data_IF_091413316133
#
_entry.id   IF_091413316133
#
_cell.length_a   1.000
_cell.length_b   1.000
_cell.length_c   1.000
_cell.angle_alpha   90.00
_cell.angle_beta   90.00
_cell.angle_gamma   90.00
#
_symmetry.space_group_name_H-M   'P 1'
#
loop_
_entity.id
_entity.type
_entity.pdbx_description
1 polymer ?
#
# COMPACT_ATOMS: atom_id res chain seq x y z
N UNK A 1 -13.20 2.04 -19.42
CA UNK A 1 -11.50 1.99 -18.91
C UNK A 1 -11.19 3.04 -18.28
N UNK A 2 -11.31 3.88 -16.86
CA UNK A 2 -11.11 4.49 -16.28
C UNK A 2 -9.70 5.58 -16.38
N UNK A 3 -10.16 6.92 -17.21
CA UNK A 3 -8.78 6.95 -17.26
C UNK A 3 -8.74 8.41 -16.20
N UNK A 4 -9.78 8.89 -15.88
CA UNK A 4 -9.98 9.61 -14.46
C UNK A 4 -9.56 9.67 -12.78
N UNK A 5 -8.81 9.67 -12.51
CA UNK A 5 -8.92 10.00 -10.66
C UNK A 5 -9.24 11.28 -10.00
N UNK A 6 -9.16 12.23 -10.81
CA UNK A 6 -9.24 13.33 -10.23
C UNK A 6 -10.72 14.36 -10.78
N UNK A 7 -12.06 14.53 -10.32
CA UNK A 7 -12.62 15.31 -10.71
C UNK A 7 -12.51 16.86 -11.64
N UNK A 8 -11.07 17.22 -10.72
CA UNK A 8 -10.71 18.49 -11.06
C UNK A 8 -9.61 18.54 -12.20
N UNK A 9 -8.87 17.54 -12.72
CA UNK A 9 -7.81 17.10 -13.47
C UNK A 9 -6.49 18.20 -12.96
N UNK A 10 -6.65 18.02 -11.94
CA UNK A 10 -5.37 18.62 -11.10
C UNK A 10 -4.40 17.36 -10.58
N UNK A 11 -4.71 16.37 -10.48
CA UNK A 11 -3.94 15.20 -10.54
C UNK A 11 -2.73 14.69 -11.55
N UNK A 12 -2.10 14.40 -11.84
CA UNK A 12 -1.29 13.94 -12.52
C UNK A 12 -1.80 12.62 -13.67
N UNK A 13 -1.39 12.70 -14.75
CA UNK A 13 -1.72 11.74 -15.89
C UNK A 13 -1.27 10.39 -15.86
N UNK A 14 -1.93 9.27 -15.09
CA UNK A 14 -1.21 8.01 -14.94
C UNK A 14 -0.17 7.71 -15.43
N UNK A 15 0.19 8.11 -16.42
CA UNK A 15 1.16 7.68 -16.84
C UNK A 15 2.19 8.66 -16.62
N UNK A 16 2.39 9.45 -16.41
CA UNK A 16 3.38 10.26 -15.13
C UNK A 16 3.92 9.53 -14.45
N UNK A 17 2.56 9.37 -13.24
CA UNK A 17 2.90 8.51 -11.91
C UNK A 17 3.28 7.18 -12.26
N UNK A 18 3.12 6.64 -12.94
CA UNK A 18 3.55 5.45 -13.05
C UNK A 18 5.52 5.58 -13.41
N UNK A 19 5.31 6.72 -14.72
CA UNK A 19 7.12 6.63 -15.44
C UNK A 19 7.61 6.86 -13.40
N UNK A 20 7.06 8.31 -12.55
CA UNK A 20 7.64 8.96 -11.67
C UNK A 20 7.88 7.47 -10.52
N UNK A 21 7.03 6.36 -10.06
CA UNK A 21 6.80 5.06 -9.23
C UNK A 21 8.25 4.39 -9.94
N UNK A 22 8.10 4.10 -11.20
CA UNK A 22 9.07 2.91 -11.73
C UNK A 22 10.66 3.78 -11.47
N UNK A 23 10.78 4.81 -10.69
CA UNK A 23 12.25 5.62 -10.75
C UNK A 23 12.30 5.48 -9.25
N UNK A 24 11.56 5.15 -8.23
CA UNK A 24 11.99 5.04 -7.20
C UNK A 24 13.04 4.20 -6.82
N UNK A 25 13.69 4.34 -5.85
CA UNK A 25 14.94 3.53 -5.84
C UNK A 25 14.56 2.27 -4.73
N UNK A 26 13.99 2.99 -4.13
CA UNK A 26 13.03 1.87 -2.48
C UNK A 26 14.16 1.76 -1.86
N UNK A 27 15.28 2.39 -1.75
CA UNK A 27 16.56 2.59 -1.42
C UNK A 27 16.60 1.57 -0.02
N UNK A 28 15.60 1.98 1.03
CA UNK A 28 15.71 1.49 1.90
C UNK A 28 14.98 -0.27 2.46
N UNK A 29 14.59 -0.41 1.07
CA UNK A 29 14.08 -1.95 1.15
C UNK A 29 15.55 -2.51 0.39
N UNK A 30 16.24 -2.06 -0.02
CA UNK A 30 17.49 -2.92 -0.48
C UNK A 30 18.83 -2.62 0.08
N UNK A 31 19.18 -2.42 1.35
CA UNK A 31 20.15 -2.22 2.10
C UNK A 31 21.54 -2.48 1.42
N UNK A 32 21.59 -3.91 1.33
CA UNK A 32 22.39 -4.75 0.94
C UNK A 32 22.81 -4.44 -0.30
N UNK A 33 22.45 -3.69 -1.10
CA UNK A 33 23.15 -2.80 -2.52
C UNK A 33 24.10 -1.78 -2.00
N UNK A 34 24.14 -1.64 -0.91
CA UNK A 34 24.79 -0.18 -0.56
C UNK A 34 26.31 -0.35 0.56
N UNK A 35 26.43 -1.94 0.56
CA UNK A 35 26.51 -2.74 1.76
C UNK A 35 28.50 -2.26 0.78
N UNK A 36 29.57 -1.49 1.26
CA UNK A 36 30.94 -0.99 1.14
C UNK A 36 31.89 -2.72 0.47
N UNK A 37 32.81 -2.94 -0.61
CA UNK A 37 32.58 -3.56 -1.44
C UNK A 37 33.58 -4.66 -0.19
N UNK A 38 34.70 -4.20 0.59
CA UNK A 38 34.96 -4.96 1.65
C UNK A 38 34.57 -5.70 2.16
N UNK A 39 33.05 -5.33 2.88
CA UNK A 39 32.36 -5.75 3.44
C UNK A 39 31.41 -6.59 2.96
N UNK A 40 31.12 -6.70 1.39
CA UNK A 40 29.96 -7.45 0.12
C UNK A 40 30.25 -9.23 0.30
N UNK A 41 31.54 -9.89 0.79
CA UNK A 41 31.54 -11.42 1.38
C UNK A 41 30.97 -11.49 2.34
N UNK A 42 31.08 -10.58 3.22
CA UNK A 42 30.85 -11.18 4.99
C UNK A 42 29.00 -11.16 5.32
N UNK A 43 28.38 -10.29 4.12
CA UNK A 43 27.21 -10.13 3.95
C UNK A 43 26.85 -10.95 3.22
N UNK A 44 27.19 -11.20 2.45
CA UNK A 44 26.41 -12.66 1.43
C UNK A 44 26.66 -13.80 1.97
N UNK A 45 27.80 -14.03 3.18
CA UNK A 45 27.80 -15.50 3.96
C UNK A 45 27.08 -15.16 4.66
N UNK A 46 26.62 -14.33 5.67
CA UNK A 46 25.54 -14.22 6.50
C UNK A 46 24.04 -14.20 5.96
N UNK A 47 23.40 -13.90 4.73
CA UNK A 47 22.73 -13.93 3.83
C UNK A 47 22.16 -14.43 2.98
N UNK A 48 23.10 -14.86 2.17
CA UNK A 48 22.88 -15.93 0.99
C UNK A 48 22.84 -17.33 1.90
N UNK A 49 21.87 -18.25 0.79
CA UNK A 49 21.17 -19.28 1.10
C UNK A 49 21.75 -20.27 0.06
N UNK A 50 22.54 -21.43 0.50
CA UNK A 50 22.40 -23.01 -0.60
C UNK A 50 21.32 -23.16 -0.68
N UNK A 51 20.84 -23.72 -2.09
CA UNK A 51 19.52 -24.22 -2.23
C UNK A 51 19.75 -25.72 -3.30
N UNK A 52 18.87 -26.47 -3.06
CA UNK A 52 18.57 -27.45 -4.35
C UNK A 52 20.03 -28.47 -4.02
N UNK A 53 19.97 -28.43 -2.37
CA UNK A 53 21.55 -29.38 -2.28
C UNK A 53 22.93 -28.93 -2.85
N UNK A 54 22.92 -27.53 -2.49
CA UNK A 54 24.16 -27.22 -2.74
C UNK A 54 24.37 -26.67 -4.96
N UNK A 55 23.42 -27.08 -5.85
CA UNK A 55 23.48 -26.67 -6.75
C UNK A 55 23.00 -25.56 -7.21
N UNK A 56 23.04 -24.31 -6.14
CA UNK A 56 22.80 -23.21 -6.18
C UNK A 56 22.91 -22.27 -5.17
N UNK A 57 23.00 -21.11 -5.03
CA UNK A 57 23.23 -19.93 -4.01
C UNK A 57 21.92 -18.61 -4.61
N UNK A 58 21.10 -18.74 -3.19
CA UNK A 58 19.67 -18.02 -3.35
C UNK A 58 20.45 -16.35 -2.83
N UNK A 59 20.43 -15.89 -3.71
CA UNK A 59 21.28 -14.30 -3.04
C UNK A 59 20.04 -13.14 -2.28
N UNK A 60 20.62 -13.07 -1.21
CA UNK A 60 20.01 -12.25 -0.58
C UNK A 60 18.92 -10.69 -1.52
N UNK A 61 20.43 -10.28 -1.88
CA UNK A 61 20.27 -8.84 -2.75
C UNK A 61 19.05 -9.00 -4.04
N UNK A 62 19.37 -9.95 -4.68
CA UNK A 62 18.61 -10.70 -5.55
C UNK A 62 16.77 -10.42 -5.16
N UNK A 63 16.96 -10.98 -4.09
CA UNK A 63 15.59 -10.93 -3.26
C UNK A 63 15.15 -9.56 -2.93
N UNK A 64 15.82 -8.74 -2.47
CA UNK A 64 15.73 -7.12 -2.20
C UNK A 64 15.16 -6.73 -3.60
N UNK A 65 16.05 -6.75 -4.96
CA UNK A 65 15.06 -6.24 -5.78
C UNK A 65 13.78 -6.90 -5.99
N UNK A 66 13.30 -8.22 -6.19
CA UNK A 66 12.43 -8.66 -6.66
C UNK A 66 11.00 -8.04 -5.49
N UNK A 67 11.83 -7.75 -4.48
CA UNK A 67 10.50 -6.91 -3.30
C UNK A 67 10.71 -5.53 -3.79
N UNK A 68 11.64 -4.74 -4.31
CA UNK A 68 11.33 -3.39 -4.95
C UNK A 68 10.35 -3.38 -6.01
N UNK A 69 10.77 -4.29 -6.71
CA UNK A 69 9.61 -4.69 -8.27
C UNK A 69 8.33 -5.19 -7.49
N UNK A 70 7.98 -5.52 -6.58
CA UNK A 70 6.60 -6.52 -6.26
C UNK A 70 5.95 -4.72 -4.93
N UNK A 71 6.53 -4.20 -4.66
CA UNK A 71 6.17 -2.63 -4.18
C UNK A 71 6.40 -1.85 -5.13
N UNK A 72 6.62 -1.29 -5.98
CA UNK A 72 6.09 -0.58 -7.52
C UNK A 72 5.12 -1.55 -8.08
N UNK A 73 4.68 -2.69 -8.05
CA UNK A 73 3.25 -3.07 -9.00
C UNK A 73 2.40 -2.52 -7.89
N UNK A 74 2.33 -2.99 -6.36
CA UNK A 74 1.18 -2.67 -5.51
C UNK A 74 1.33 -0.97 -5.04
N UNK A 75 2.11 -0.34 -5.46
CA UNK A 75 1.83 1.24 -5.26
C UNK A 75 1.08 1.36 -6.78
N UNK A 76 0.96 0.93 -8.25
CA UNK A 76 -0.38 1.05 -8.83
C UNK A 76 -1.16 0.35 -8.72
N UNK A 77 -1.66 -0.82 -8.16
CA UNK A 77 -2.51 -1.30 -7.84
C UNK A 77 -3.22 -0.62 -6.66
N UNK A 78 -3.13 -0.12 -5.50
CA UNK A 78 -3.55 0.54 -4.88
C UNK A 78 -3.75 2.12 -4.95
N UNK A 79 -3.23 2.77 -6.28
CA UNK A 79 -3.79 3.40 -7.04
C UNK A 79 -4.97 3.24 -7.98
N UNK A 80 -4.84 2.23 -8.68
CA UNK A 80 -6.04 1.81 -8.97
C UNK A 80 -7.50 1.27 -8.19
N UNK A 81 -6.94 1.13 -7.14
CA UNK A 81 -8.16 0.43 -6.16
C UNK A 81 -8.42 1.95 -5.91
N UNK A 82 -7.71 2.59 -5.21
CA UNK A 82 -8.27 4.33 -4.34
C UNK A 82 -7.26 5.34 -4.07
N UNK A 83 -7.34 6.64 -5.14
CA UNK A 83 -6.51 7.34 -4.49
C UNK A 83 -5.83 7.75 -2.93
N UNK A 84 -7.11 7.02 -2.25
CA UNK A 84 -6.67 7.97 -0.59
C UNK A 84 -6.05 6.17 0.27
N UNK A 85 -6.06 5.11 -0.77
CA UNK A 85 -5.49 4.34 -0.15
C UNK A 85 -4.02 4.41 -0.80
N UNK A 86 -4.07 4.95 -2.12
CA UNK A 86 -2.69 4.83 -2.59
C UNK A 86 -1.94 6.13 -1.71
N UNK A 87 -2.94 7.22 -1.24
CA UNK A 87 -1.59 8.25 -0.69
C UNK A 87 -1.37 7.58 0.68
N UNK A 88 -2.13 6.63 1.38
CA UNK A 88 -1.45 6.75 2.67
C UNK A 88 -0.40 5.76 2.81
N UNK A 89 -0.46 4.83 1.38
CA UNK A 89 0.98 3.98 1.52
C UNK A 89 2.56 5.02 0.88
N UNK A 90 1.83 5.51 -0.25
CA UNK A 90 3.08 7.18 -0.64
C UNK A 90 3.67 7.88 0.61
N UNK A 91 2.73 7.98 1.63
CA UNK A 91 2.95 8.94 2.65
C UNK A 91 3.83 8.24 4.23
N UNK A 92 3.44 7.00 4.11
CA UNK A 92 4.11 5.97 5.11
C UNK A 92 5.55 6.09 4.15
N UNK A 93 5.50 5.90 2.81
CA UNK A 93 7.28 5.64 2.58
C UNK A 93 7.69 6.78 2.25
N UNK A 94 7.22 7.98 2.59
CA UNK A 94 7.66 8.94 2.59
C UNK A 94 8.22 9.51 3.97
N UNK A 95 7.31 9.12 5.01
CA UNK A 95 7.86 9.19 6.02
C UNK A 95 9.23 8.24 6.62
N UNK A 96 8.82 7.11 6.09
CA UNK A 96 10.29 6.39 6.33
C UNK A 96 11.62 6.69 5.29
N UNK A 97 11.44 7.26 4.48
CA UNK A 97 12.54 7.76 3.81
C UNK A 97 13.05 9.12 4.46
N UNK A 98 12.07 9.54 5.30
CA UNK A 98 12.59 11.11 5.97
C UNK A 98 13.73 10.58 7.43
N UNK A 99 12.48 9.42 8.07
CA UNK A 99 13.20 9.09 8.95
C UNK A 99 14.46 8.53 9.16
N UNK A 100 14.92 7.40 8.16
CA UNK A 100 16.29 7.08 7.15
C UNK A 100 17.10 7.88 7.35
N UNK A 101 16.98 9.12 6.65
CA UNK A 101 17.84 10.39 6.32
C UNK A 101 18.20 11.04 7.58
N UNK A 102 16.94 10.73 8.90
CA UNK A 102 17.61 11.89 9.82
C UNK A 102 18.45 10.79 10.75
N UNK A 103 18.36 9.27 10.69
CA UNK A 103 19.44 8.50 10.94
C UNK A 103 20.62 8.63 10.42
N UNK A 104 20.61 8.63 9.35
CA UNK A 104 22.12 8.32 8.62
C UNK A 104 22.73 10.42 9.34
N UNK A 105 21.88 11.17 9.01
CA UNK A 105 22.55 12.72 9.58
C UNK A 105 22.64 13.02 11.15
N UNK A 106 22.23 11.47 12.11
CA UNK A 106 22.21 11.92 13.68
C UNK A 106 23.28 10.84 14.00
N UNK A 107 24.25 10.18 12.74
CA UNK A 107 25.06 8.97 13.26
C UNK A 107 25.93 9.50 13.06
N UNK A 108 26.72 8.94 14.66
CA UNK A 108 28.24 9.18 15.37
C UNK A 108 28.87 8.02 14.74
N UNK A 109 29.89 8.01 13.89
CA UNK A 109 31.26 7.12 13.50
C UNK A 109 30.89 6.01 15.01
N UNK A 110 31.37 6.68 16.18
CA UNK A 110 31.74 6.15 17.07
C UNK A 110 30.40 4.93 17.96
N UNK A 111 28.91 5.16 17.11
CA UNK A 111 28.06 4.17 17.50
C UNK A 111 27.77 3.28 16.92
N UNK A 112 27.17 1.87 17.18
CA UNK A 112 27.23 1.22 16.20
C UNK A 112 25.62 0.89 15.92
N UNK A 113 24.94 1.91 14.73
CA UNK A 113 23.97 1.76 13.99
C UNK A 113 23.63 0.89 13.67
N UNK A 114 22.60 0.43 13.51
CA UNK A 114 22.15 -1.02 12.66
C UNK A 114 20.48 -0.24 11.83
N UNK A 115 20.70 -0.83 10.62
CA UNK A 115 19.37 -0.71 9.59
C UNK A 115 18.66 -1.99 9.90
N UNK A 116 17.42 -1.88 10.62
CA UNK A 116 16.86 -2.78 10.47
C UNK A 116 15.44 -2.83 9.04
N UNK A 117 15.42 -3.89 8.38
CA UNK A 117 14.28 -3.56 7.25
C UNK A 117 12.83 -3.98 8.19
N UNK A 118 12.89 -4.38 8.97
CA UNK A 118 11.28 -5.10 10.05
C UNK A 118 11.26 -3.58 10.34
N UNK A 119 11.80 -2.52 10.92
CA UNK A 119 11.50 -1.10 11.23
C UNK A 119 10.46 -0.30 10.22
N UNK A 120 10.59 -0.87 9.49
CA UNK A 120 10.05 -0.32 7.86
C UNK A 120 8.66 -0.63 7.34
N UNK A 121 8.61 -2.06 8.07
CA UNK A 121 7.52 -3.23 7.37
C UNK A 121 5.97 -2.56 8.08
N UNK A 122 5.85 -1.52 8.46
CA UNK A 122 4.53 -1.02 8.66
C UNK A 122 3.24 -0.42 7.40
N UNK A 123 3.92 -1.06 6.52
CA UNK A 123 2.69 -0.78 5.24
C UNK A 123 2.34 -2.33 5.45
N UNK A 124 1.07 -2.23 5.41
CA UNK A 124 0.00 -3.20 5.18
C UNK A 124 0.72 -4.09 3.89
N UNK A 125 0.58 -4.89 3.81
CA UNK A 125 1.24 -5.58 2.49
C UNK A 125 0.35 -6.69 2.54
N UNK A 126 -1.25 -6.26 1.99
CA UNK A 126 -1.83 -7.10 1.76
C UNK A 126 -2.13 -8.10 0.91
N UNK A 127 -0.56 -8.29 0.27
CA UNK A 127 -0.52 -9.32 -0.61
C UNK A 127 0.27 -10.59 -0.12
N UNK A 128 -0.07 -11.65 -0.19
CA UNK A 128 -0.16 -13.23 0.08
C UNK A 128 1.61 -13.30 -0.50
N UNK A 129 1.75 -12.30 -1.58
CA UNK A 129 3.37 -12.63 -1.92
C UNK A 129 4.44 -11.60 -1.71
N UNK A 130 3.72 -10.58 -1.22
CA UNK A 130 4.65 -9.65 -0.78
C UNK A 130 4.64 -9.91 0.59
N UNK A 131 4.37 -10.80 1.33
CA UNK A 131 4.09 -11.08 2.63
C UNK A 131 5.63 -12.60 2.73
N UNK A 132 4.97 -13.46 1.79
CA UNK A 132 6.20 -14.97 1.56
C UNK A 132 7.44 -13.75 1.35
N UNK A 133 7.52 -12.69 0.56
CA UNK A 133 9.19 -12.00 0.66
C UNK A 133 9.40 -11.60 1.86
N UNK A 134 8.81 -11.18 2.48
CA UNK A 134 8.82 -10.52 3.71
C UNK A 134 9.39 -11.53 4.96
N UNK A 135 8.73 -12.93 5.20
CA UNK A 135 8.69 -13.77 5.85
C UNK A 135 10.23 -14.31 5.66
N UNK A 136 11.07 -13.78 5.57
CA UNK A 136 12.62 -13.91 5.64
C UNK A 136 13.55 -13.64 6.20
N UNK A 137 14.89 -14.26 6.49
CA UNK A 137 15.90 -13.66 7.73
C UNK A 137 15.69 -12.11 7.71
N UNK A 138 15.55 -11.68 8.39
CA UNK A 138 16.04 -10.02 8.88
C UNK A 138 17.35 -9.62 8.54
N UNK A 139 17.22 -8.31 7.27
CA UNK A 139 18.42 -8.48 6.72
C UNK A 139 18.83 -7.28 8.04
N UNK A 140 20.03 -7.28 8.41
CA UNK A 140 20.58 -5.88 9.63
C UNK A 140 21.63 -5.26 8.92
N UNK A 141 21.86 -4.43 8.46
CA UNK A 141 23.11 -3.84 8.05
C UNK A 141 23.60 -2.43 8.82
N UNK A 142 24.77 -2.69 9.01
CA UNK A 142 25.06 -1.48 9.99
C UNK A 142 25.77 -0.34 9.30
N UNK A 143 25.32 0.68 9.70
CA UNK A 143 25.85 1.96 8.96
C UNK A 143 27.40 2.06 8.73
N UNK A 144 27.70 1.96 9.21
CA UNK A 144 29.14 1.73 9.39
C UNK A 144 29.90 1.08 8.16
N UNK A 145 29.37 -0.05 7.38
CA UNK A 145 29.81 -1.16 6.58
C UNK A 145 28.86 -0.17 5.73
N UNK A 146 28.18 0.55 5.34
CA UNK A 146 27.68 1.17 3.88
C UNK A 146 28.32 2.34 3.59
N UNK A 147 27.73 2.26 1.92
CA UNK A 147 28.43 3.73 1.10
C UNK A 147 27.05 4.63 1.92
N UNK A 148 27.17 5.35 2.79
CA UNK A 148 26.37 6.55 3.00
C UNK A 148 26.11 7.60 2.27
N UNK A 149 27.34 7.61 1.49
CA UNK A 149 26.98 8.58 0.87
C UNK A 149 25.71 8.48 -0.63
N UNK A 150 25.85 7.31 -1.29
CA UNK A 150 25.57 6.79 -2.13
C UNK A 150 24.26 6.46 -1.66
N UNK A 151 23.77 6.07 -0.71
CA UNK A 151 22.71 5.39 0.56
C UNK A 151 21.83 6.68 0.00
N UNK A 152 22.55 7.82 0.82
CA UNK A 152 22.10 9.00 1.28
C UNK A 152 20.91 10.06 -0.31
N UNK A 153 22.07 9.71 -1.31
CA UNK A 153 21.69 10.44 -2.62
C UNK A 153 20.50 9.83 -3.25
N UNK A 154 20.48 7.96 -3.14
CA UNK A 154 19.09 7.84 -3.65
C UNK A 154 17.70 7.89 -2.79
N UNK A 155 17.84 7.85 -1.07
CA UNK A 155 16.93 8.27 -0.17
C UNK A 155 16.62 9.86 -0.87
N UNK A 156 17.41 10.38 -0.79
CA UNK A 156 17.00 12.41 -1.18
C UNK A 156 16.15 12.18 -2.69
N UNK A 157 16.42 11.51 -3.73
CA UNK A 157 16.29 11.12 -4.85
C UNK A 157 14.57 10.38 -4.38
N UNK A 158 14.70 9.80 -3.70
CA UNK A 158 13.08 8.71 -3.79
C UNK A 158 12.19 10.10 -2.67
N UNK A 159 12.94 10.67 -1.97
CA UNK A 159 12.10 12.01 -0.98
C UNK A 159 11.41 12.84 -1.83
N UNK A 160 12.30 13.38 -3.08
CA UNK A 160 11.75 14.35 -3.88
C UNK A 160 10.79 13.86 -4.49
N UNK A 161 10.67 12.75 -5.29
CA UNK A 161 9.44 11.73 -6.16
C UNK A 161 8.44 11.48 -5.35
N UNK A 162 8.28 10.94 -4.19
CA UNK A 162 7.39 10.70 -2.80
C UNK A 162 6.55 11.73 -2.91
N UNK A 163 7.52 13.15 -1.96
CA UNK A 163 6.86 14.81 -1.92
C UNK A 163 5.94 14.65 -3.19
N UNK A 164 6.08 14.77 -4.10
CA UNK A 164 5.56 15.28 -5.56
C UNK A 164 4.40 14.39 -5.41
N UNK A 165 4.10 12.93 -5.57
CA UNK A 165 3.28 12.09 -4.98
C UNK A 165 2.10 12.91 -4.43
N UNK A 166 2.45 12.35 -3.11
CA UNK A 166 1.73 13.02 -1.86
C UNK A 166 1.33 13.90 -1.65
N UNK A 167 1.88 15.31 -2.31
CA UNK A 167 1.32 16.33 -2.12
C UNK A 167 0.36 16.25 -3.42
N UNK A 168 0.24 15.95 -4.67
CA UNK A 168 -0.66 15.83 -5.63
C UNK A 168 -1.57 14.86 -5.39
N UNK A 169 -1.34 13.75 -4.66
CA UNK A 169 -2.43 12.43 -4.10
C UNK A 169 -3.49 13.56 -2.76
N UNK A 170 -2.95 13.65 -2.26
CA UNK A 170 -3.66 14.37 -0.96
C UNK A 170 -4.63 15.80 -1.58
N UNK A 171 -4.30 16.51 -2.77
CA UNK A 171 -5.19 17.39 -3.42
C UNK A 171 -6.41 16.41 -3.90
N UNK A 172 -6.56 15.06 -3.84
CA UNK A 172 -7.55 14.64 -4.30
C UNK A 172 -8.46 14.63 -3.30
N UNK A 173 -9.49 15.41 -2.90
CA UNK A 173 -10.73 14.81 -1.89
C UNK A 173 -11.79 13.80 -2.08
N UNK A 174 -12.02 13.28 -1.01
CA UNK A 174 -13.70 12.75 -1.32
C UNK A 174 -14.74 13.33 -2.87
N UNK A 175 -14.48 14.82 -2.28
CA UNK A 175 -15.65 15.58 -3.48
C UNK A 175 -14.93 15.43 -4.69
N UNK A 176 -13.99 15.09 -4.88
CA UNK A 176 -12.90 15.14 -6.56
C UNK A 176 -12.44 13.58 -6.78
N UNK A 177 -12.73 12.73 -5.87
CA UNK A 177 -12.52 11.24 -6.50
C UNK A 177 -13.58 10.91 -7.15
N UNK A 178 -13.28 10.88 -8.81
CA UNK A 178 -13.77 10.20 -9.89
C UNK A 178 -14.32 9.10 -9.30
N UNK A 179 -13.71 8.05 -9.00
CA UNK A 179 -13.98 6.62 -9.02
C UNK A 179 -15.02 6.52 -7.86
N UNK A 180 -14.72 7.32 -6.91
CA UNK A 180 -16.00 7.07 -5.96
C UNK A 180 -17.51 8.24 -6.21
N UNK A 181 -16.81 8.89 -6.84
CA UNK A 181 -18.61 9.56 -7.44
C UNK A 181 -19.49 8.15 -8.66
N UNK A 182 -18.50 7.90 -9.40
CA UNK A 182 -18.98 7.22 -10.19
C UNK A 182 -19.00 5.74 -9.21
N UNK A 183 -18.97 5.41 -8.09
CA UNK A 183 -19.35 4.38 -7.48
C UNK A 183 -20.86 4.68 -6.91
N UNK A 184 -20.73 6.04 -6.72
CA UNK A 184 -22.17 6.24 -6.06
C UNK A 184 -23.38 6.43 -7.20
N UNK A 185 -22.92 7.24 -8.23
CA UNK A 185 -24.10 6.84 -9.17
C UNK A 185 -24.21 5.54 -9.83
N UNK A 186 -23.51 4.62 -9.86
CA UNK A 186 -23.63 3.30 -10.29
C UNK A 186 -24.53 1.91 -8.94
N UNK A 187 -24.21 2.98 -7.92
CA UNK A 187 -25.10 2.03 -6.69
C UNK A 187 -26.62 2.89 -7.36
N UNK A 188 -26.52 4.15 -6.85
CA UNK A 188 -27.64 4.65 -7.15
C UNK A 188 -28.67 4.41 -8.37
N UNK A 189 -28.03 4.02 -9.41
CA UNK A 189 -28.64 3.10 -10.66
C UNK A 189 -29.41 2.05 -10.92
N UNK A 190 -28.05 1.45 -9.75
CA UNK A 190 -28.92 0.06 -9.94
C UNK A 190 -29.59 0.16 -8.52
N UNK A 191 -29.79 0.62 -7.68
CA UNK A 191 -31.25 1.18 -6.33
C UNK A 191 -32.50 1.16 -6.80
N UNK A 192 -32.47 2.25 -7.68
CA UNK A 192 -33.57 3.01 -8.34
C UNK A 192 -34.11 2.13 -9.76
N UNK A 193 -32.81 1.38 -10.67
CA UNK A 193 -33.79 0.74 -11.79
C UNK A 193 -33.05 -0.86 -10.95
N UNK A 194 -33.28 -1.39 -10.31
CA UNK A 194 -33.14 -3.39 -10.69
C UNK A 194 -33.53 -4.00 -11.40
N UNK A 195 -32.47 -4.58 -12.14
CA UNK A 195 -32.36 -5.75 -13.01
C UNK A 195 -33.30 -6.53 -12.78
N UNK A 196 -33.30 -7.16 -11.15
CA UNK A 196 -34.41 -7.93 -11.07
C UNK A 196 -35.54 -7.00 -9.82
N UNK A 197 -36.67 -7.41 -10.24
CA UNK A 197 -37.79 -6.66 -9.24
C UNK A 197 -37.15 -6.95 -7.48
N UNK A 198 -37.28 -5.71 -6.84
CA UNK A 198 -37.29 -5.52 -5.33
C UNK A 198 -35.60 -5.93 -5.34
N UNK A 199 -34.81 -6.52 -6.05
CA UNK A 199 -33.68 -6.62 -5.65
C UNK A 199 -32.60 -5.63 -5.76
N UNK A 200 -32.35 -4.77 -4.93
CA UNK A 200 -31.53 -3.72 -4.31
C UNK A 200 -30.26 -3.74 -3.77
N UNK A 201 -29.96 -4.96 -3.60
CA UNK A 201 -28.63 -5.44 -3.33
C UNK A 201 -27.30 -5.11 -4.28
N UNK A 202 -26.15 -4.73 -3.56
CA UNK A 202 -24.85 -4.44 -4.48
C UNK A 202 -23.98 -4.66 -3.89
N UNK A 203 -23.06 -5.71 -3.60
CA UNK A 203 -21.69 -5.82 -3.84
C UNK A 203 -20.89 -5.62 -4.17
N UNK A 204 -19.57 -4.99 -3.54
CA UNK A 204 -18.66 -4.13 -3.90
C UNK A 204 -17.37 -5.21 -3.11
N UNK A 205 -16.62 -5.36 -3.85
CA UNK A 205 -15.06 -5.88 -3.41
C UNK A 205 -14.08 -5.30 -3.93
N UNK A 206 -13.22 -5.17 -3.38
CA UNK A 206 -11.58 -4.45 -3.19
C UNK A 206 -10.71 -5.24 -2.48
N UNK A 207 -9.18 -5.09 -2.99
CA UNK A 207 -8.40 -6.26 -2.55
C UNK A 207 -7.68 -5.21 -0.93
N UNK A 208 -7.97 -4.31 -0.95
CA UNK A 208 -7.58 -3.35 0.26
C UNK A 208 -8.24 -3.05 1.21
N UNK A 209 -8.30 -3.66 2.50
CA UNK A 209 -9.04 -3.35 3.25
C UNK A 209 -9.00 -1.14 3.79
N UNK A 210 -8.07 -0.61 3.86
CA UNK A 210 -8.39 1.06 3.72
C UNK A 210 -9.48 1.25 2.45
N UNK A 211 -8.88 0.99 1.46
CA UNK A 211 -10.01 0.87 0.59
C UNK A 211 -11.61 0.45 1.08
N UNK A 212 -11.83 -0.50 1.51
CA UNK A 212 -13.16 -0.84 1.96
C UNK A 212 -13.46 0.07 2.68
N UNK A 213 -12.54 0.58 4.07
CA UNK A 213 -13.21 1.50 5.04
C UNK A 213 -13.39 2.89 4.54
N UNK A 214 -12.29 3.80 3.39
CA UNK A 214 -12.83 4.89 2.74
C UNK A 214 -14.17 4.70 2.34
N UNK A 215 -14.13 3.78 1.20
CA UNK A 215 -15.56 3.63 0.68
C UNK A 215 -16.87 3.54 2.00
N UNK A 216 -16.79 2.47 2.88
CA UNK A 216 -17.62 2.65 3.86
C UNK A 216 -18.18 4.21 4.67
N UNK A 217 -16.73 4.50 4.92
CA UNK A 217 -16.88 6.09 5.50
C UNK A 217 -18.19 7.17 4.64
N UNK A 218 -17.08 7.19 3.24
CA UNK A 218 -18.08 8.11 2.51
C UNK A 218 -19.32 7.60 1.90
N UNK A 219 -19.75 5.81 1.56
CA UNK A 219 -21.53 5.44 1.22
C UNK A 219 -22.54 5.52 1.89
N UNK A 220 -21.99 4.89 3.57
CA UNK A 220 -22.80 4.39 3.92
C UNK A 220 -24.09 5.36 4.75
N UNK A 221 -23.43 6.26 5.52
CA UNK A 221 -24.43 7.77 5.81
C UNK A 221 -25.17 8.20 3.98
N UNK A 222 -24.34 8.10 3.18
CA UNK A 222 -25.17 8.92 2.28
C UNK A 222 -25.88 8.28 1.53
N UNK A 223 -25.65 6.67 1.03
CA UNK A 223 -26.59 5.35 1.18
C UNK A 223 -28.00 5.26 1.75
N UNK A 224 -27.68 5.37 3.05
CA UNK A 224 -29.29 5.47 4.18
C UNK A 224 -29.59 6.81 3.57
N UNK A 225 -29.58 7.87 3.56
CA UNK A 225 -29.99 8.92 3.47
C UNK A 225 -31.00 9.19 2.03
N UNK A 226 -30.10 9.07 1.04
CA UNK A 226 -30.36 9.35 -0.56
C UNK A 226 -31.12 7.65 -0.67
N UNK A 227 -30.99 6.99 -0.27
CA UNK A 227 -31.32 5.50 -1.11
C UNK A 227 -32.55 4.91 -0.53
N UNK A 228 -32.81 5.17 0.76
CA UNK A 228 -32.98 4.55 2.34
C UNK A 228 -32.73 2.99 2.03
N UNK A 229 -31.37 2.68 1.89
CA UNK A 229 -30.69 1.35 2.19
C UNK A 229 -29.64 1.65 3.39
N UNK A 230 -29.33 0.18 4.12
CA UNK A 230 -28.29 0.14 5.05
C UNK A 230 -27.16 -0.55 4.43
N UNK A 231 -25.99 -0.22 4.80
CA UNK A 231 -24.78 -0.86 4.86
C UNK A 231 -23.63 -1.27 5.34
N UNK A 232 -23.38 -2.31 4.88
CA UNK A 232 -22.14 -3.03 6.05
C UNK A 232 -20.69 -3.47 5.43
N UNK A 233 -19.61 -2.90 6.15
CA UNK A 233 -18.10 -3.51 5.76
C UNK A 233 -17.71 -4.50 6.74
N UNK A 234 -17.15 -5.57 5.75
CA UNK A 234 -16.33 -6.85 6.41
C UNK A 234 -14.52 -6.63 5.83
N UNK A 235 -13.99 -7.06 6.39
CA UNK A 235 -13.38 -7.04 6.14
C UNK A 235 -11.92 -8.14 6.97
N UNK A 236 -11.36 -8.79 6.20
CA UNK A 236 -10.54 -9.97 6.78
C UNK A 236 -9.54 -10.08 8.49
N UNK A 237 -9.04 -8.40 8.34
CA UNK A 237 -8.58 -8.29 9.79
C UNK A 237 -9.09 -7.20 10.45
N UNK A 238 -10.10 -6.67 10.54
CA UNK A 238 -10.69 -5.64 11.00
C UNK A 238 -12.02 -5.35 11.56
N UNK A 239 -12.55 -4.46 12.41
CA UNK A 239 -13.90 -5.19 12.86
C UNK A 239 -14.73 -4.53 12.01
N UNK A 240 -16.11 -5.69 11.74
CA UNK A 240 -17.23 -5.17 10.67
C UNK A 240 -17.65 -4.28 10.92
N UNK A 241 -18.69 -3.03 10.42
CA UNK A 241 -19.46 -2.35 10.58
C UNK A 241 -21.06 -2.35 9.99
N UNK A 242 -22.23 -2.08 10.28
CA UNK A 242 -22.91 -1.89 9.73
C UNK A 242 -23.83 -0.67 9.77
N UNK A 243 -24.79 0.18 9.31
CA UNK A 243 -25.57 0.84 9.74
C UNK A 243 -27.12 0.54 10.01
N UNK A 244 -27.42 -0.13 10.13
CA UNK A 244 -28.19 -1.35 10.13
C UNK A 244 -28.71 -1.67 12.27
N UNK A 245 -29.39 -0.88 12.46
CA UNK A 245 -29.26 -0.70 14.58
C UNK A 245 -29.66 -1.78 14.66
N UNK A 246 -29.26 -2.49 15.71
CA UNK A 246 -29.41 -4.10 16.36
C UNK A 246 -29.09 -4.73 15.43
N UNK A 247 -28.53 -4.68 14.47
CA UNK A 247 -27.71 -6.24 14.23
C UNK A 247 -26.65 -6.00 14.50
N UNK A 248 -26.13 -7.59 14.92
CA UNK A 248 -24.92 -8.10 15.74
C UNK A 248 -24.08 -7.81 14.34
N UNK A 249 -22.56 -7.30 14.67
CA UNK A 249 -21.67 -6.88 13.41
C UNK A 249 -20.31 -8.28 13.07
N UNK A 250 -21.25 -9.12 13.75
CA UNK A 250 -20.42 -11.15 13.10
C UNK A 250 -20.62 -10.72 11.76
N UNK A 251 -19.62 -11.89 11.23
CA UNK A 251 -19.95 -11.88 9.56
C UNK A 251 -21.32 -12.80 9.25
N UNK A 252 -21.45 -14.09 10.35
CA UNK A 252 -22.90 -14.78 9.92
C UNK A 252 -24.07 -13.71 10.24
N UNK A 253 -24.18 -13.04 11.05
CA UNK A 253 -25.37 -11.81 11.36
C UNK A 253 -25.45 -11.21 9.85
N UNK A 254 -24.56 -9.87 9.39
CA UNK A 254 -24.49 -9.43 8.33
C UNK A 254 -24.78 -10.50 7.05
N UNK A 255 -24.09 -11.52 7.06
CA UNK A 255 -24.72 -12.22 5.41
C UNK A 255 -25.85 -12.87 5.76
N UNK A 256 -26.55 -13.78 6.52
CA UNK A 256 -28.12 -13.69 6.76
C UNK A 256 -28.65 -12.50 6.66
N UNK A 257 -28.40 -11.06 6.92
CA UNK A 257 -29.49 -10.12 6.37
C UNK A 257 -29.44 -9.84 5.23
N UNK A 258 -27.65 -9.82 4.69
CA UNK A 258 -28.11 -9.33 3.25
C UNK A 258 -28.44 -10.48 2.26
N UNK A 259 -28.23 -11.86 2.65
CA UNK A 259 -29.06 -12.94 1.78
C UNK A 259 -29.60 -14.14 2.91
N UNK A 260 -31.22 -13.65 3.19
CA UNK A 260 -31.64 -14.67 4.35
C UNK A 260 -32.16 -15.56 3.21
N UNK A 261 -30.91 -17.47 3.62
CA UNK A 261 -31.55 -18.65 3.44
C UNK A 261 -33.22 -18.52 3.23
N UNK A 262 -33.66 -18.83 2.01
CA UNK A 262 -35.50 -18.86 1.62
C UNK A 262 -35.35 -20.47 1.59
#
# INVERSE_FOLDING_TARGET
IYSDIDLSNEFPPLKEVNKTIRKLSLAGYSPLKFVRIDKKEEYARRYDKAVGGGKGVFRQVDREESLIHLMRVNLLKRMESSIHSFTLTVSKLLNQVESLLSKIDDHDSDLIDALNIEELQDIELESTELEQFMIGNKTKVLLQDMDLIRFKQELEADKIFLSSIVEAAKGVTAQRDAKLELLKQTIAAKVRNPLNPDNKKVIVFTAFADTAQYLYSHIAQWASLELGIHSALITGGGTNKTTLSGLGIDLNNILTTFSPVS
#
